data_IF_657589690810
#
_entry.id   IF_657589690810
#
_cell.length_a   1.000
_cell.length_b   1.000
_cell.length_c   1.000
_cell.angle_alpha   90.00
_cell.angle_beta   90.00
_cell.angle_gamma   90.00
#
_symmetry.space_group_name_H-M   'P 1'
#
loop_
_entity.id
_entity.type
_entity.pdbx_description
1 polymer ?
#
# COMPACT_ATOMS: atom_id res chain seq x y z
N UNK A 1 -1.19 23.33 -2.35
CA UNK A 1 -1.84 22.20 -2.90
C UNK A 1 -2.08 21.00 -2.24
N UNK A 2 -3.34 20.26 -2.36
CA UNK A 2 -3.87 19.64 -1.39
C UNK A 2 -2.52 17.74 -1.70
N UNK A 3 -2.49 17.72 -0.11
CA UNK A 3 -1.51 16.73 -0.08
C UNK A 3 -1.92 15.31 -0.33
N UNK A 4 -1.41 14.35 -0.67
CA UNK A 4 -1.85 12.51 -1.11
C UNK A 4 -1.05 11.62 -0.26
N UNK A 5 -2.00 11.05 -0.25
CA UNK A 5 -0.85 9.66 0.38
C UNK A 5 -1.31 8.37 -0.25
N UNK A 6 -0.25 7.66 -0.30
CA UNK A 6 -0.10 6.21 -1.01
C UNK A 6 -0.05 5.69 0.57
N UNK A 7 -1.02 4.46 0.74
CA UNK A 7 -1.05 3.72 2.35
C UNK A 7 -1.37 1.90 1.60
N UNK A 8 -0.81 0.95 2.57
CA UNK A 8 -1.16 -0.23 2.49
C UNK A 8 -1.75 -0.59 3.21
N UNK A 9 -2.70 -1.35 3.67
CA UNK A 9 -4.00 -2.29 4.24
C UNK A 9 -3.38 -3.55 4.10
N UNK A 10 -3.45 -4.44 5.54
CA UNK A 10 -3.43 -5.83 5.53
C UNK A 10 -5.02 -5.94 5.97
N UNK A 11 -5.43 -7.28 5.29
CA UNK A 11 -6.56 -7.92 5.18
C UNK A 11 -6.44 -8.50 6.38
N UNK A 12 -7.85 -9.43 6.81
CA UNK A 12 -7.36 -10.43 7.65
C UNK A 12 -7.39 -11.93 6.92
N UNK A 13 -6.89 -12.29 5.78
CA UNK A 13 -6.47 -13.16 5.20
C UNK A 13 -4.76 -13.10 5.17
N UNK A 14 -4.03 -12.28 5.42
CA UNK A 14 -2.77 -11.72 5.41
C UNK A 14 -2.62 -11.15 3.94
N UNK A 15 -3.51 -11.12 3.27
CA UNK A 15 -3.27 -10.23 1.93
C UNK A 15 -2.79 -8.46 1.99
N UNK A 16 -2.11 -8.04 1.23
CA UNK A 16 -1.80 -6.70 1.08
C UNK A 16 -2.97 -5.95 0.45
N UNK A 17 -3.17 -4.94 0.45
CA UNK A 17 -4.02 -3.97 -0.73
C UNK A 17 -3.00 -2.14 -0.51
N UNK A 18 -2.79 -2.16 -1.61
CA UNK A 18 -2.26 -0.75 -1.45
C UNK A 18 -3.18 0.39 -2.93
N UNK A 19 -3.44 1.21 -1.96
CA UNK A 19 -3.98 2.25 -2.18
C UNK A 19 -3.50 3.94 -2.33
N UNK A 20 -4.31 5.02 -2.95
CA UNK A 20 -3.86 5.94 -2.30
C UNK A 20 -4.95 7.00 -2.32
N UNK A 21 -5.11 7.95 -1.14
CA UNK A 21 -6.18 9.07 -1.43
C UNK A 21 -5.34 10.08 -0.79
N UNK A 22 -6.53 11.55 -1.14
CA UNK A 22 -6.26 12.73 -0.34
C UNK A 22 -7.04 12.67 1.45
N UNK A 23 -8.19 11.72 1.31
CA UNK A 23 -8.32 11.43 2.71
C UNK A 23 -8.58 10.26 3.66
N UNK A 24 -7.06 10.20 4.30
CA UNK A 24 -6.71 9.16 4.54
C UNK A 24 -7.89 8.29 5.67
N UNK A 25 -8.37 9.25 6.60
CA UNK A 25 -9.32 8.78 7.53
C UNK A 25 -10.14 8.74 6.87
N UNK A 26 -10.59 8.99 6.15
CA UNK A 26 -12.26 8.91 5.28
C UNK A 26 -12.25 7.65 4.57
N UNK A 27 -11.11 7.04 3.91
CA UNK A 27 -11.07 6.12 2.93
C UNK A 27 -10.67 4.72 4.19
N UNK A 28 -9.61 5.07 5.02
CA UNK A 28 -9.60 3.74 5.88
C UNK A 28 -11.13 3.19 6.35
N UNK A 29 -11.87 4.16 7.05
CA UNK A 29 -13.14 3.53 7.52
C UNK A 29 -13.74 3.33 6.49
N UNK A 30 -13.81 3.68 5.07
CA UNK A 30 -14.56 3.08 4.35
C UNK A 30 -14.06 1.55 3.77
N UNK A 31 -13.27 1.52 4.10
CA UNK A 31 -12.72 -0.05 3.96
C UNK A 31 -12.70 -0.58 5.02
N UNK A 32 -12.86 -0.74 6.39
CA UNK A 32 -13.43 -1.13 7.46
C UNK A 32 -15.01 -1.27 7.74
N UNK A 33 -15.47 -0.44 6.98
CA UNK A 33 -17.17 -0.79 6.59
C UNK A 33 -17.44 -1.56 5.84
N UNK A 34 -16.49 -2.05 5.09
CA UNK A 34 -16.73 -3.09 3.55
C UNK A 34 -17.66 -2.27 2.81
N UNK A 35 -17.21 -0.32 2.52
CA UNK A 35 -17.85 0.37 1.60
C UNK A 35 -16.39 0.86 0.65
N UNK A 36 -15.53 -0.34 0.96
CA UNK A 36 -14.39 0.22 -0.03
C UNK A 36 -13.92 -0.33 -1.23
N UNK A 37 -13.16 -1.01 -1.72
CA UNK A 37 -12.57 -1.86 -2.58
C UNK A 37 -13.38 -3.19 -2.49
N UNK A 38 -13.95 -3.43 -3.46
CA UNK A 38 -14.75 -4.93 -3.34
C UNK A 38 -13.15 -6.23 -2.84
N UNK A 39 -12.02 -6.25 -2.85
CA UNK A 39 -11.06 -6.78 -2.35
C UNK A 39 -11.01 -7.02 -0.80
N UNK A 40 -11.15 -5.63 -0.50
CA UNK A 40 -10.93 -5.39 0.86
C UNK A 40 -12.60 -5.76 2.08
N UNK A 41 -13.11 -5.76 1.13
CA UNK A 41 -14.65 -6.23 0.98
C UNK A 41 -14.96 -7.34 1.47
N UNK A 42 -14.33 -8.44 0.71
CA UNK A 42 -14.17 -9.66 1.07
C UNK A 42 -13.48 -10.56 2.02
N UNK A 43 -12.09 -9.54 2.10
CA UNK A 43 -11.00 -10.27 3.43
C UNK A 43 -11.43 -8.87 4.49
N UNK A 44 -12.22 -8.79 5.22
CA UNK A 44 -12.54 -8.26 6.47
C UNK A 44 -11.59 -8.90 7.25
N UNK A 45 -11.24 -8.25 8.48
CA UNK A 45 -10.82 -7.03 9.05
C UNK A 45 -9.68 -6.57 8.22
N UNK A 46 -9.73 -4.97 8.09
CA UNK A 46 -8.68 -4.28 7.58
C UNK A 46 -7.34 -3.74 8.70
N UNK A 47 -6.23 -3.81 8.78
CA UNK A 47 -5.62 -2.88 9.34
C UNK A 47 -4.51 -1.77 8.39
N UNK A 48 -4.48 -0.23 8.85
CA UNK A 48 -3.33 0.42 8.70
C UNK A 48 -2.07 -0.23 8.34
N UNK A 49 -1.26 -0.23 7.89
CA UNK A 49 -0.18 -1.17 8.58
C UNK A 49 1.18 -0.04 7.70
N UNK A 50 0.64 0.77 6.60
CA UNK A 50 2.10 1.66 5.97
C UNK A 50 1.35 2.98 5.32
N UNK A 51 2.13 4.16 5.59
CA UNK A 51 1.41 5.34 4.98
C UNK A 51 2.47 5.95 4.57
N UNK A 52 2.37 6.46 3.22
CA UNK A 52 3.42 7.76 2.44
C UNK A 52 2.97 8.79 2.12
N UNK A 53 3.37 10.32 2.57
CA UNK A 53 2.57 11.69 2.25
C UNK A 53 3.15 12.03 1.25
N UNK A 54 2.49 12.74 0.55
CA UNK A 54 3.05 13.30 -0.58
C UNK A 54 2.58 14.59 -0.75
N UNK A 55 3.05 15.71 -1.40
CA UNK A 55 2.59 17.15 -1.52
C UNK A 55 1.84 16.85 -2.52
N UNK A 56 1.58 16.43 -3.49
CA UNK A 56 0.54 16.18 -4.53
C UNK A 56 -0.28 14.59 -4.88
N UNK A 57 -1.27 14.54 -4.76
CA UNK A 57 -2.35 13.18 -5.32
C UNK A 57 -1.57 12.19 -6.38
N UNK A 58 -1.26 12.90 -7.28
CA UNK A 58 -0.81 12.28 -8.66
C UNK A 58 1.45 11.37 -8.07
N UNK A 59 1.55 12.13 -7.36
CA UNK A 59 2.97 11.95 -7.11
C UNK A 59 2.35 10.28 -6.08
N UNK A 60 1.75 10.34 -5.34
CA UNK A 60 1.03 9.51 -4.41
C UNK A 60 0.43 8.10 -5.48
N UNK A 61 -0.77 8.51 -6.29
CA UNK A 61 -0.51 7.54 -7.35
C UNK A 61 0.36 7.03 -8.15
N UNK A 62 1.43 7.50 -8.78
CA UNK A 62 2.33 7.18 -9.29
C UNK A 62 3.75 5.88 -8.70
N UNK A 63 3.08 6.05 -7.25
CA UNK A 63 4.09 5.44 -5.86
C UNK A 63 2.89 3.76 -5.55
N UNK A 64 1.45 4.00 -5.93
CA UNK A 64 0.75 3.30 -5.50
C UNK A 64 1.04 2.38 -6.30
N UNK A 65 1.30 2.70 -7.83
CA UNK A 65 0.92 2.04 -9.02
C UNK A 65 3.01 1.11 -8.86
N UNK A 66 3.54 1.52 -8.79
CA UNK A 66 5.23 0.73 -8.36
C UNK A 66 4.67 -0.35 -7.73
N UNK A 67 3.86 0.55 -6.07
CA UNK A 67 4.09 -0.82 -5.08
C UNK A 67 3.00 -2.18 -5.30
N UNK A 68 1.93 -1.18 -5.90
CA UNK A 68 0.90 -2.70 -6.40
C UNK A 68 1.47 -3.79 -6.84
N UNK A 69 2.45 -3.41 -7.92
CA UNK A 69 3.29 -4.55 -8.11
C UNK A 69 4.20 -5.53 -8.18
N UNK A 70 4.49 -4.98 -7.01
CA UNK A 70 5.39 -5.39 -5.54
C UNK A 70 5.07 -6.69 -4.81
N UNK A 71 6.34 -7.66 -4.98
CA UNK A 71 6.26 -9.19 -4.30
C UNK A 71 5.66 -8.56 -2.44
N UNK A 72 5.46 -9.52 -1.97
CA UNK A 72 5.15 -9.64 -0.83
C UNK A 72 6.59 -9.31 -0.47
N UNK A 73 7.49 -9.59 -0.45
CA UNK A 73 8.97 -9.48 0.61
C UNK A 73 9.55 -8.12 0.82
N UNK A 74 8.88 -7.42 -0.84
CA UNK A 74 9.21 -6.00 -1.11
C UNK A 74 8.18 -5.04 -0.15
N UNK A 75 6.79 -5.61 0.15
CA UNK A 75 6.14 -4.26 0.85
C UNK A 75 6.32 -4.62 2.00
N UNK A 76 6.39 -5.97 2.50
CA UNK A 76 7.31 -6.32 4.17
C UNK A 76 8.75 -5.30 4.42
N UNK A 77 8.94 -5.24 3.82
CA UNK A 77 10.32 -4.55 3.35
C UNK A 77 9.97 -2.73 3.83
N UNK A 78 8.84 -2.62 3.03
CA UNK A 78 8.72 -1.34 3.08
C UNK A 78 7.79 -1.07 4.34
N UNK A 79 7.16 -1.50 5.04
CA UNK A 79 6.48 -1.86 5.58
C UNK A 79 7.29 -1.52 6.98
N UNK A 80 7.81 -2.47 7.35
CA UNK A 80 9.38 -2.12 8.11
C UNK A 80 10.21 -1.24 8.58
N UNK A 81 10.88 -0.88 7.42
CA UNK A 81 11.37 0.83 6.82
C UNK A 81 12.95 -0.05 6.87
N UNK A 82 12.76 -1.30 6.49
CA UNK A 82 14.16 -2.08 5.72
C UNK A 82 13.98 -1.71 4.01
N UNK A 83 14.76 -0.38 4.07
CA UNK A 83 14.72 0.34 2.38
C UNK A 83 15.71 -0.27 1.68
N UNK A 84 17.17 -0.81 2.43
CA UNK A 84 18.11 -0.95 2.07
C UNK A 84 18.13 -2.37 1.52
N UNK A 85 16.74 -3.45 1.68
CA UNK A 85 16.51 -4.78 1.18
C UNK A 85 15.82 -4.47 0.09
N UNK A 86 15.56 -3.04 -0.43
CA UNK A 86 14.46 -3.03 -1.11
C UNK A 86 15.22 -3.14 -3.21
N UNK A 87 16.57 -2.80 -3.23
CA UNK A 87 17.27 -3.36 -4.51
C UNK A 87 17.55 -4.84 -4.26
N UNK A 88 18.09 -5.47 -3.37
CA UNK A 88 18.64 -6.82 -3.02
C UNK A 88 17.06 -7.76 -3.78
N UNK A 89 16.20 -7.57 -3.10
CA UNK A 89 14.65 -7.98 -3.57
C UNK A 89 14.20 -7.72 -5.13
N UNK A 90 14.82 -6.42 -5.94
CA UNK A 90 14.34 -6.22 -6.90
C UNK A 90 14.84 -6.82 -7.70
N UNK A 91 15.84 -7.68 -7.98
CA UNK A 91 16.71 -8.57 -8.64
C UNK A 91 15.95 -9.84 -9.16
N UNK A 92 15.57 -9.72 -10.52
CA UNK A 92 15.16 -11.03 -11.03
C UNK A 92 15.47 -12.17 -11.47
N UNK A 93 15.36 -12.82 -10.80
CA UNK A 93 15.71 -14.46 -11.50
C UNK A 93 16.86 -14.77 -12.41
N UNK A 94 16.63 -13.45 -13.83
CA UNK A 94 17.49 -13.70 -14.60
C UNK A 94 18.76 -12.73 -14.44
N UNK A 95 18.66 -12.13 -13.67
CA UNK A 95 19.74 -10.91 -13.34
C UNK A 95 20.98 -11.67 -12.57
N UNK A 96 20.63 -12.79 -11.92
CA UNK A 96 21.59 -14.25 -11.44
C UNK A 96 22.75 -14.76 -12.31
#
# INVERSE_FOLDING_TARGET
MPKGYMYILECGDGSYYTGSTKYLAKRFMQHARGEGANHTKKHLPVKLVFVEEYNRIDTAFYREKQVQGWSRKKKEALIDGKYAKLPELSIAYRDK
#
